data_IF_909520117493
#
_entry.id   IF_909520117493
#
_cell.length_a   1.000
_cell.length_b   1.000
_cell.length_c   1.000
_cell.angle_alpha   90.00
_cell.angle_beta   90.00
_cell.angle_gamma   90.00
#
_symmetry.space_group_name_H-M   'P 1'
#
loop_
_entity.id
_entity.type
_entity.pdbx_description
1 polymer ?
#
# COMPACT_ATOMS: atom_id res chain seq x y z
N UNK A 1 -10.65 4.36 -10.21
CA UNK A 1 -9.28 3.85 -9.95
C UNK A 1 -8.31 4.30 -10.91
N UNK A 2 -7.41 4.17 -10.78
CA UNK A 2 -6.28 4.26 -12.06
C UNK A 2 -5.84 3.09 -12.95
N UNK A 3 -5.47 2.88 -14.27
CA UNK A 3 -4.53 1.80 -14.85
C UNK A 3 -3.60 0.99 -13.40
N UNK A 4 -2.70 2.31 -13.37
CA UNK A 4 -2.03 1.41 -12.40
C UNK A 4 -2.02 0.89 -10.64
N UNK A 5 -3.24 1.58 -10.55
CA UNK A 5 -3.59 0.76 -8.97
C UNK A 5 -4.27 -0.54 -9.60
N UNK A 6 -5.12 -0.53 -10.30
CA UNK A 6 -5.95 -1.33 -11.01
C UNK A 6 -4.99 -3.05 -11.47
N UNK A 7 -3.54 -2.30 -12.25
CA UNK A 7 -2.78 -3.56 -12.99
C UNK A 7 -2.41 -3.86 -11.39
N UNK A 8 -1.75 -2.81 -10.33
CA UNK A 8 -1.31 -3.20 -8.94
C UNK A 8 -2.06 -4.46 -8.48
N UNK A 9 -3.19 -3.78 -8.37
CA UNK A 9 -3.89 -5.52 -7.57
C UNK A 9 -4.28 -6.21 -7.76
N UNK A 10 -4.54 -6.64 -9.26
CA UNK A 10 -4.62 -7.85 -10.12
C UNK A 10 -2.93 -8.56 -10.18
N UNK A 11 -1.64 -7.70 -10.02
CA UNK A 11 -0.36 -8.60 -9.91
C UNK A 11 -0.52 -9.10 -8.23
N UNK A 12 -0.95 -8.20 -7.31
CA UNK A 12 -0.65 -8.57 -6.07
C UNK A 12 -1.59 -9.90 -5.59
N UNK A 13 -3.28 -9.68 -6.54
CA UNK A 13 -3.80 -11.32 -6.43
C UNK A 13 -2.96 -12.72 -6.91
N UNK A 14 -2.51 -12.25 -7.67
CA UNK A 14 -1.66 -13.31 -8.70
C UNK A 14 -0.10 -13.35 -8.69
N UNK A 15 0.04 -13.03 -7.12
CA UNK A 15 1.71 -12.86 -6.51
C UNK A 15 2.21 -14.06 -7.38
N UNK A 16 3.51 -14.00 -7.85
CA UNK A 16 4.34 -15.08 -8.11
C UNK A 16 3.48 -15.40 -9.86
N UNK A 17 2.39 -15.30 -10.35
CA UNK A 17 1.84 -15.73 -11.36
C UNK A 17 2.64 -14.81 -12.57
N UNK A 18 2.65 -15.67 -13.79
CA UNK A 18 2.77 -14.71 -15.06
C UNK A 18 1.50 -14.12 -15.79
N UNK A 19 1.23 -12.82 -16.00
CA UNK A 19 0.02 -12.44 -16.74
C UNK A 19 0.48 -12.17 -17.77
N UNK A 20 -0.39 -12.87 -19.42
CA UNK A 20 -0.06 -11.85 -19.75
C UNK A 20 -0.63 -10.12 -20.04
N UNK A 21 0.34 -9.63 -21.15
CA UNK A 21 0.21 -8.24 -21.00
C UNK A 21 -1.29 -7.96 -22.09
N UNK A 22 -1.20 -9.08 -22.80
CA UNK A 22 -2.74 -8.86 -23.70
C UNK A 22 -3.83 -9.32 -22.44
N UNK A 23 -3.77 -10.19 -21.70
CA UNK A 23 -5.32 -10.88 -20.70
C UNK A 23 -5.13 -9.03 -19.99
N UNK A 24 -4.52 -8.80 -19.42
CA UNK A 24 -4.08 -7.40 -18.24
C UNK A 24 -4.57 -6.29 -19.28
N UNK A 25 -4.61 -5.77 -20.25
CA UNK A 25 -5.67 -4.99 -21.23
C UNK A 25 -6.85 -5.12 -21.30
N UNK A 26 -7.17 -6.45 -21.86
CA UNK A 26 -8.37 -6.77 -22.13
C UNK A 26 -8.99 -6.93 -20.73
N UNK A 27 -8.32 -7.07 -19.63
CA UNK A 27 -9.72 -7.26 -18.09
C UNK A 27 -9.31 -5.56 -17.74
N UNK A 28 -8.66 -4.98 -18.06
CA UNK A 28 -8.27 -3.52 -17.30
C UNK A 28 -9.20 -2.96 -18.07
N UNK A 29 -9.30 -3.25 -19.61
CA UNK A 29 -10.23 -2.37 -20.58
C UNK A 29 -9.39 -0.98 -21.52
N UNK A 30 -7.88 -1.51 -20.98
CA UNK A 30 -6.98 -0.32 -21.37
C UNK A 30 -6.46 -1.02 -22.51
N UNK A 31 -5.39 0.24 -23.37
CA UNK A 31 -4.63 -0.70 -24.26
C UNK A 31 -2.93 -1.29 -23.37
N UNK A 32 -2.06 -2.44 -23.87
CA UNK A 32 -0.71 -2.73 -24.18
C UNK A 32 -0.13 -1.79 -23.55
N UNK A 33 0.23 -0.45 -23.91
CA UNK A 33 0.58 0.73 -24.09
C UNK A 33 0.59 1.34 -22.82
N UNK A 34 -0.73 1.40 -22.26
CA UNK A 34 -0.92 1.65 -21.05
C UNK A 34 -0.36 0.66 -20.01
N UNK A 35 -0.74 -0.41 -20.06
CA UNK A 35 0.00 -1.95 -19.34
C UNK A 35 1.30 -1.65 -19.28
N UNK A 36 2.37 -1.06 -20.31
CA UNK A 36 3.61 -1.01 -20.14
C UNK A 36 3.88 0.23 -19.17
N UNK A 37 3.16 1.23 -19.50
CA UNK A 37 3.61 2.24 -18.91
C UNK A 37 3.51 2.55 -17.14
N UNK A 38 2.30 1.96 -16.71
CA UNK A 38 1.87 1.15 -15.88
C UNK A 38 2.94 0.55 -15.01
N UNK A 39 3.62 -0.94 -15.86
CA UNK A 39 4.61 -1.73 -14.98
C UNK A 39 5.70 -0.83 -14.91
N UNK A 40 6.40 -0.03 -15.66
CA UNK A 40 7.26 1.01 -15.57
C UNK A 40 7.32 1.65 -14.70
N UNK A 41 6.05 2.66 -14.19
CA UNK A 41 5.70 3.57 -12.81
C UNK A 41 5.97 3.07 -11.65
N UNK A 42 5.66 1.42 -11.85
CA UNK A 42 5.91 0.34 -10.39
C UNK A 42 6.45 0.19 -9.93
N UNK A 43 7.75 -0.12 -11.32
CA UNK A 43 8.92 -0.52 -11.05
C UNK A 43 9.50 0.60 -10.11
N UNK A 44 9.69 1.73 -10.69
CA UNK A 44 10.21 3.06 -10.39
C UNK A 44 9.85 3.22 -8.84
N UNK A 45 8.96 2.87 -9.00
CA UNK A 45 8.56 2.66 -7.02
C UNK A 45 8.70 1.79 -6.18
N UNK A 46 9.60 0.81 -6.82
CA UNK A 46 10.38 -0.28 -5.99
C UNK A 46 9.98 -1.46 -6.24
N UNK A 47 9.01 -1.96 -6.98
CA UNK A 47 7.85 -3.26 -6.79
C UNK A 47 8.76 -4.15 -7.89
N UNK A 48 9.29 -5.32 -7.58
CA UNK A 48 10.12 -6.19 -8.31
C UNK A 48 9.21 -7.14 -9.05
N UNK A 49 8.84 -6.42 -10.39
CA UNK A 49 8.03 -6.76 -11.64
C UNK A 49 9.19 -7.89 -12.64
N UNK A 50 8.71 -8.81 -12.80
CA UNK A 50 9.44 -9.60 -13.83
C UNK A 50 8.60 -9.26 -14.88
N UNK A 51 9.43 -9.27 -16.10
CA UNK A 51 8.83 -8.95 -17.50
C UNK A 51 10.17 -9.73 -18.45
N UNK A 52 9.47 -10.30 -19.37
CA UNK A 52 10.31 -10.74 -20.77
C UNK A 52 9.35 -10.83 -21.87
N UNK A 53 10.64 -10.92 -22.88
CA UNK A 53 9.57 -11.06 -24.56
C UNK A 53 8.58 -12.22 -24.86
N UNK A 54 7.35 -11.69 -25.23
CA UNK A 54 6.44 -12.57 -24.94
C UNK A 54 5.62 -13.61 -23.67
N UNK A 55 6.61 -13.16 -22.55
CA UNK A 55 6.47 -13.76 -21.31
C UNK A 55 5.24 -12.98 -19.97
N UNK A 56 5.02 -11.94 -20.54
CA UNK A 56 3.94 -11.16 -20.15
C UNK A 56 4.64 -10.50 -18.26
N UNK A 57 3.84 -10.32 -17.58
CA UNK A 57 4.23 -9.30 -16.34
C UNK A 57 4.00 -10.23 -14.91
N UNK A 58 4.80 -10.50 -13.97
CA UNK A 58 4.82 -11.40 -12.96
C UNK A 58 5.23 -10.51 -11.41
N UNK A 59 4.48 -10.18 -10.70
CA UNK A 59 5.07 -9.06 -9.14
C UNK A 59 5.60 -10.87 -8.57
N UNK A 60 7.15 -10.90 -8.53
CA UNK A 60 7.79 -11.47 -7.27
C UNK A 60 7.40 -12.11 -6.22
N UNK A 61 7.30 -13.38 -5.77
CA UNK A 61 7.09 -13.66 -4.96
C UNK A 61 7.74 -12.76 -3.40
N UNK A 62 8.69 -12.55 -3.29
CA UNK A 62 9.72 -11.79 -2.94
C UNK A 62 9.45 -10.30 -2.43
N UNK A 63 8.61 -9.80 -3.21
CA UNK A 63 7.95 -8.60 -2.98
C UNK A 63 7.93 -7.91 -1.16
N UNK A 64 8.60 -7.32 -0.84
CA UNK A 64 8.04 -7.29 0.54
C UNK A 64 7.91 -5.60 0.69
N UNK A 65 7.15 -4.66 -0.75
CA UNK A 65 6.48 -3.46 -0.64
C UNK A 65 4.99 -3.51 -0.06
N UNK A 66 4.68 -2.40 0.55
CA UNK A 66 3.47 -2.78 1.26
C UNK A 66 2.53 -1.84 0.12
N UNK A 67 1.60 -2.57 -0.26
CA UNK A 67 0.40 -1.46 -1.34
C UNK A 67 -0.86 -1.59 -0.27
N UNK A 68 -1.35 -0.48 -0.49
CA UNK A 68 -2.76 -0.31 -0.09
C UNK A 68 -3.55 -1.35 -1.30
N UNK A 69 -3.55 -2.16 -2.21
CA UNK A 69 -3.86 -2.48 -3.09
C UNK A 69 -3.55 -4.16 -2.25
N UNK A 70 -2.76 -4.77 -2.04
CA UNK A 70 -2.33 -5.92 -1.74
C UNK A 70 -2.72 -6.08 -0.74
N UNK A 71 -2.61 -4.78 1.05
CA UNK A 71 -3.06 -5.33 1.93
C UNK A 71 -4.52 -5.45 1.73
N UNK A 72 -5.60 -4.48 0.77
CA UNK A 72 -7.33 -4.81 0.52
C UNK A 72 -7.60 -6.31 -0.03
N UNK A 73 -7.02 -6.44 -0.15
CA UNK A 73 -7.09 -8.22 -0.95
C UNK A 73 -7.45 -8.84 1.00
N UNK A 74 -6.55 -8.38 1.81
CA UNK A 74 -6.94 -9.01 3.16
C UNK A 74 -7.98 -8.43 3.81
N UNK A 75 -8.79 -7.48 3.56
CA UNK A 75 -9.47 -7.11 4.30
C UNK A 75 -10.91 -7.27 4.16
N UNK A 76 -12.62 -7.45 4.96
CA UNK A 76 -13.31 -7.90 5.24
C UNK A 76 -13.94 -6.17 4.07
N UNK A 77 -13.83 -4.86 5.06
CA UNK A 77 -14.01 -3.69 4.09
C UNK A 77 -13.53 -3.39 3.90
N UNK A 78 -13.77 -2.97 2.48
CA UNK A 78 -12.86 -2.49 1.47
C UNK A 78 -12.92 -1.16 1.38
N UNK A 79 -13.77 -0.10 2.09
CA UNK A 79 -13.98 1.22 2.49
C UNK A 79 -13.11 1.47 3.58
N UNK A 80 -12.20 0.66 4.44
CA UNK A 80 -11.57 1.38 5.46
C UNK A 80 -10.28 2.20 4.38
N UNK A 81 -10.10 3.13 5.40
CA UNK A 81 -9.01 4.22 4.62
C UNK A 81 -7.61 3.69 5.22
N UNK A 82 -7.02 3.73 4.34
CA UNK A 82 -5.25 2.68 4.11
C UNK A 82 -4.49 3.88 4.18
N UNK A 83 -3.58 4.72 4.07
CA UNK A 83 -2.63 5.60 3.94
C UNK A 83 -1.09 5.06 4.28
N UNK A 84 -0.35 5.14 3.56
CA UNK A 84 1.22 4.22 3.30
C UNK A 84 1.53 5.10 2.77
N UNK A 85 2.70 5.45 3.55
CA UNK A 85 3.96 6.59 3.94
C UNK A 85 5.25 6.07 3.88
N UNK A 86 6.54 6.33 2.81
CA UNK A 86 7.88 6.04 2.67
C UNK A 86 8.05 6.25 4.04
N UNK A 87 8.18 7.74 4.68
CA UNK A 87 8.61 8.24 6.25
C UNK A 87 7.62 9.05 6.57
N UNK A 88 7.12 9.39 7.91
CA UNK A 88 6.67 10.28 8.38
C UNK A 88 7.47 10.74 9.81
N UNK A 89 7.15 12.02 10.69
CA UNK A 89 7.67 11.66 12.09
C UNK A 89 6.80 11.03 12.93
N UNK A 90 5.44 10.51 12.81
CA UNK A 90 5.22 9.48 13.71
C UNK A 90 3.63 9.54 13.35
N UNK A 91 3.39 7.98 12.99
CA UNK A 91 1.95 7.46 12.65
C UNK A 91 0.70 7.80 13.09
N UNK A 92 1.44 7.83 14.73
CA UNK A 92 0.42 8.39 15.57
C UNK A 92 0.41 9.56 15.50
N UNK A 93 1.21 10.41 15.47
CA UNK A 93 0.78 12.06 15.32
C UNK A 93 -0.05 12.44 14.30
N UNK A 94 0.38 11.53 13.11
CA UNK A 94 -0.67 11.79 11.72
C UNK A 94 -1.57 11.04 12.18
N UNK A 95 -2.16 9.96 12.63
CA UNK A 95 -3.39 9.39 12.88
C UNK A 95 -4.52 10.27 13.57
N UNK A 96 -3.73 10.49 14.69
CA UNK A 96 -4.45 11.88 15.42
C UNK A 96 -4.83 13.27 14.68
N UNK A 97 -3.95 13.50 14.22
CA UNK A 97 -4.36 14.79 13.80
C UNK A 97 -5.58 14.91 12.06
N UNK A 98 -5.29 13.11 11.76
CA UNK A 98 -6.47 13.05 10.75
C UNK A 98 -7.95 12.77 11.11
N UNK A 99 -7.11 12.12 12.30
CA UNK A 99 -8.61 11.81 13.63
C UNK A 99 -9.84 13.11 13.71
N UNK A 100 -8.64 14.34 14.33
CA UNK A 100 -8.95 15.39 14.66
C UNK A 100 -9.63 16.30 13.68
N UNK A 101 -8.93 16.33 12.46
CA UNK A 101 -9.33 17.34 11.02
C UNK A 101 -10.76 16.35 10.34
N UNK A 102 -11.10 15.36 10.73
CA UNK A 102 -12.50 14.73 10.40
C UNK A 102 -11.98 14.22 8.74
N UNK A 103 -10.76 13.49 8.65
CA UNK A 103 -10.25 13.32 7.71
C UNK A 103 -10.03 11.15 7.91
N UNK A 104 -10.18 10.66 8.42
CA UNK A 104 -10.28 9.83 9.08
C UNK A 104 -11.04 9.01 10.32
N UNK A 105 -12.22 7.95 9.31
CA UNK A 105 -12.67 7.32 10.50
C UNK A 105 -12.28 6.15 11.88
N UNK A 106 -13.52 5.64 12.26
CA UNK A 106 -13.23 4.25 12.68
C UNK A 106 -12.53 3.22 11.77
N UNK A 107 -11.41 2.78 12.01
CA UNK A 107 -10.52 1.46 11.80
C UNK A 107 -9.67 2.04 10.78
N UNK A 108 -9.99 3.57 10.45
CA UNK A 108 -8.59 4.31 9.61
C UNK A 108 -7.21 3.93 10.01
N UNK A 109 -6.32 3.06 9.23
CA UNK A 109 -4.93 2.80 9.37
C UNK A 109 -4.07 4.14 8.67
N UNK A 110 -3.10 4.00 9.12
CA UNK A 110 -1.96 5.09 8.87
C UNK A 110 -0.20 4.28 9.20
N UNK A 111 -0.04 3.94 8.12
CA UNK A 111 1.29 3.27 7.85
C UNK A 111 2.50 3.51 7.23
N UNK A 112 3.33 3.57 7.82
CA UNK A 112 4.76 4.30 7.55
C UNK A 112 5.84 2.86 7.25
N UNK A 113 7.05 3.19 6.68
CA UNK A 113 7.70 2.41 6.35
C UNK A 113 9.28 2.95 6.95
N UNK A 114 9.31 4.42 7.54
CA UNK A 114 10.34 4.37 8.75
C UNK A 114 9.45 5.59 9.68
N UNK A 115 9.78 6.47 10.63
CA UNK A 115 9.68 7.53 11.39
C UNK A 115 10.47 8.06 11.81
N UNK A 116 10.64 9.75 11.71
CA UNK A 116 11.76 10.27 12.24
C UNK A 116 11.84 10.99 13.68
N UNK A 117 10.63 10.55 13.86
CA UNK A 117 10.54 10.85 15.22
C UNK A 117 9.50 10.30 15.81
N UNK A 118 9.24 8.28 15.92
CA UNK A 118 8.95 7.63 16.52
C UNK A 118 8.79 7.75 18.37
N UNK A 119 7.43 7.37 18.59
CA UNK A 119 7.40 7.45 20.45
C UNK A 119 7.06 6.56 20.68
N UNK A 120 7.82 6.29 21.69
CA UNK A 120 7.56 5.30 22.73
C UNK A 120 6.36 5.62 23.85
N UNK A 121 6.45 4.89 24.57
CA UNK A 121 5.67 5.03 26.24
C UNK A 121 6.39 5.88 26.99
N UNK A 122 5.70 6.53 27.57
CA UNK A 122 6.22 8.25 28.72
C UNK A 122 7.54 8.95 27.81
N UNK A 123 6.97 9.19 26.74
CA UNK A 123 7.93 10.13 25.91
C UNK A 123 9.20 9.78 26.18
N UNK A 124 9.50 8.18 25.88
CA UNK A 124 10.90 7.86 25.35
C UNK A 124 10.85 7.87 23.45
N UNK A 125 11.99 8.12 22.86
CA UNK A 125 11.99 7.81 21.37
C UNK A 125 12.17 6.27 21.14
N UNK A 126 11.33 6.09 20.23
CA UNK A 126 11.27 4.60 19.45
C UNK A 126 12.18 4.98 17.64
N UNK A 127 13.06 3.87 17.80
CA UNK A 127 13.64 4.15 16.97
C UNK A 127 13.36 3.26 15.33
N UNK A 128 13.02 4.18 14.06
CA UNK A 128 11.77 3.35 13.86
C UNK A 128 12.61 3.62 12.12
N UNK A 129 13.52 2.82 11.67
CA UNK A 129 14.70 2.86 10.45
C UNK A 129 13.41 2.26 9.28
N UNK A 130 13.75 2.70 8.00
CA UNK A 130 13.14 1.51 7.39
C UNK A 130 13.57 -0.12 6.81
N UNK A 131 13.13 -0.30 6.50
CA UNK A 131 12.63 -2.26 6.08
C UNK A 131 13.49 -2.70 7.39
N UNK A 132 13.02 -2.52 8.74
CA UNK A 132 13.43 -3.64 10.06
C UNK A 132 12.31 -3.90 10.73
N UNK A 133 10.81 -3.19 9.90
CA UNK A 133 9.45 -2.84 11.05
C UNK A 133 8.72 -2.41 10.05
N UNK A 134 7.22 -2.98 11.49
CA UNK A 134 6.10 -2.24 10.60
C UNK A 134 5.38 -1.35 10.98
N UNK A 135 5.07 0.06 11.42
CA UNK A 135 5.13 1.15 11.85
C UNK A 135 3.36 1.35 11.41
N UNK A 136 2.89 1.23 12.29
CA UNK A 136 1.50 1.61 12.04
C UNK A 136 0.51 2.11 13.17
N UNK A 137 -0.58 2.89 13.27
CA UNK A 137 -1.15 3.35 14.07
C UNK A 137 -2.84 3.10 13.44
N UNK A 138 -3.65 2.48 14.50
CA UNK A 138 -5.36 2.36 14.27
C UNK A 138 -6.35 3.32 14.54
N UNK A 139 -6.74 4.27 13.80
CA UNK A 139 -8.18 5.19 14.37
C UNK A 139 -8.85 4.36 15.20
N UNK A 140 -8.77 4.20 16.02
CA UNK A 140 -10.60 4.14 17.16
C UNK A 140 -10.96 5.19 17.37
N UNK A 141 -13.20 5.45 17.21
CA UNK A 141 -14.01 6.07 17.32
C UNK A 141 -15.18 5.40 18.93
N UNK A 142 -15.02 5.18 19.53
CA UNK A 142 -15.87 4.06 20.52
C UNK A 142 -16.83 4.84 20.19
N UNK A 143 -17.71 4.27 19.89
CA UNK A 143 -19.32 4.56 20.11
C UNK A 143 -20.00 4.56 21.51
N UNK A 144 -20.14 5.61 22.15
CA UNK A 144 -20.57 5.14 23.21
C UNK A 144 -20.07 5.91 24.75
N UNK A 145 -20.68 6.42 25.68
CA UNK A 145 -20.17 6.97 26.70
C UNK A 145 -19.36 5.92 27.66
N UNK A 146 -18.02 6.67 27.95
CA UNK A 146 -17.03 5.99 29.09
C UNK A 146 -17.77 5.81 30.19
#
# INVERSE_FOLDING_TARGET
MTVKSSLLEMLEKNKGEVLSGESIAGELGCTRAAVWKAVKSLREEGYHIEAGPNKGYMLAKDTNRLSQEGIRLFLDDPKVKIDIYDELESTNQTAKKEAMMGEAGHGAFVIARSQTAGRGRRGREFYSPADTGLYMSVILKPQGTI
#
